data_IF_037355779241
#
_entry.id   IF_037355779241
#
_cell.length_a   1.000
_cell.length_b   1.000
_cell.length_c   1.000
_cell.angle_alpha   90.00
_cell.angle_beta   90.00
_cell.angle_gamma   90.00
#
_symmetry.space_group_name_H-M   'P 1'
#
loop_
_entity.id
_entity.type
_entity.pdbx_description
1 polymer ?
#
# COMPACT_ATOMS: atom_id res chain seq x y z
N UNK A 1 -28.20 -10.95 -14.49
CA UNK A 1 -28.49 -10.18 -12.83
C UNK A 1 -27.23 -9.71 -12.27
N UNK A 2 -26.33 -8.87 -12.20
CA UNK A 2 -25.58 -8.74 -12.05
C UNK A 2 -25.38 -8.59 -10.38
N UNK A 3 -24.13 -8.96 -9.72
CA UNK A 3 -24.23 -9.37 -8.18
C UNK A 3 -23.96 -7.72 -7.57
N UNK A 4 -25.00 -7.16 -6.36
CA UNK A 4 -24.23 -6.06 -5.56
C UNK A 4 -22.98 -5.69 -5.35
N UNK A 5 -22.28 -4.98 -5.41
CA UNK A 5 -21.07 -4.49 -5.60
C UNK A 5 -21.05 -4.85 -4.30
N UNK A 6 -19.80 -5.14 -2.85
CA UNK A 6 -20.01 -5.46 -1.46
C UNK A 6 -19.20 -3.64 -1.36
N UNK A 7 -19.59 -3.03 -0.11
CA UNK A 7 -18.97 -1.99 -0.12
C UNK A 7 -17.16 -2.11 -0.06
N UNK A 8 -16.66 -0.78 -0.60
CA UNK A 8 -15.30 -0.65 -0.66
C UNK A 8 -14.74 -0.65 0.66
N UNK A 9 -13.97 -1.35 1.08
CA UNK A 9 -13.28 -1.03 2.54
C UNK A 9 -12.20 -0.07 2.47
N UNK A 10 -11.75 1.01 2.79
CA UNK A 10 -11.20 1.73 3.37
C UNK A 10 -10.42 1.32 4.66
N UNK A 11 -8.60 0.77 4.63
CA UNK A 11 -8.45 1.15 5.45
C UNK A 11 -7.19 2.13 6.44
N UNK A 12 -7.10 2.82 6.83
CA UNK A 12 -5.94 3.99 6.94
C UNK A 12 -4.94 3.29 7.84
N UNK A 13 -4.26 3.08 6.98
CA UNK A 13 -2.42 2.71 7.85
C UNK A 13 -1.54 4.06 8.42
N UNK A 14 -1.76 5.13 7.80
CA UNK A 14 -1.40 6.31 8.51
C UNK A 14 -1.35 7.67 7.60
N UNK A 15 -1.36 8.26 8.72
CA UNK A 15 -2.03 9.50 8.56
C UNK A 15 -1.34 10.51 8.35
N UNK A 16 -0.20 10.65 9.30
CA UNK A 16 0.42 12.05 9.53
C UNK A 16 1.30 12.10 8.78
N UNK A 17 1.78 13.82 8.60
CA UNK A 17 2.61 14.17 7.84
C UNK A 17 4.00 13.98 8.74
N UNK A 18 4.06 13.62 9.42
CA UNK A 18 5.74 13.58 9.82
C UNK A 18 5.42 12.21 11.06
N UNK A 19 6.84 11.33 10.95
CA UNK A 19 7.24 10.23 12.12
C UNK A 19 6.89 10.57 13.35
N UNK A 20 6.94 10.23 14.07
CA UNK A 20 6.73 10.28 15.72
C UNK A 20 6.27 8.74 16.56
N UNK A 21 6.23 8.85 18.17
CA UNK A 21 5.62 7.89 18.45
C UNK A 21 4.56 7.80 18.26
N UNK A 22 3.79 6.47 17.95
CA UNK A 22 2.40 6.86 17.62
C UNK A 22 1.78 7.34 16.58
N UNK A 23 2.58 7.85 15.38
CA UNK A 23 2.18 8.78 14.08
C UNK A 23 2.82 7.73 13.10
N UNK A 24 2.04 7.32 12.33
CA UNK A 24 2.67 6.55 10.73
C UNK A 24 2.64 7.58 9.60
N UNK A 25 2.87 7.97 8.59
CA UNK A 25 2.48 8.69 7.38
C UNK A 25 1.93 7.94 6.45
N UNK A 26 1.58 9.03 5.42
CA UNK A 26 -0.07 8.18 4.92
C UNK A 26 0.03 7.12 4.18
N UNK A 27 -0.93 6.65 4.19
CA UNK A 27 -0.90 5.30 3.19
C UNK A 27 -2.66 4.70 3.69
N UNK A 28 -3.30 4.47 2.79
CA UNK A 28 -4.96 3.99 3.01
C UNK A 28 -4.52 2.82 2.05
N UNK A 29 -5.05 1.58 2.82
CA UNK A 29 -5.37 0.04 1.92
C UNK A 29 -6.94 0.58 1.33
N UNK A 30 -6.78 0.23 0.43
CA UNK A 30 -8.52 -0.35 -0.65
C UNK A 30 -8.93 -1.03 -0.87
N UNK A 31 -9.63 -2.05 -0.26
CA UNK A 31 -9.59 -3.80 -0.27
C UNK A 31 -8.46 -4.31 0.33
N UNK A 32 -8.11 -5.31 -0.41
CA UNK A 32 -6.49 -5.29 -0.45
C UNK A 32 -5.83 -5.30 -1.20
N UNK A 33 -6.04 -4.78 -2.46
CA UNK A 33 -4.84 -4.91 -3.44
C UNK A 33 -4.88 -3.65 -3.86
N UNK A 34 -5.12 -2.35 -3.40
CA UNK A 34 -4.08 -1.10 -3.98
C UNK A 34 -4.09 -0.01 -2.77
N UNK A 35 -3.63 0.40 -2.79
CA UNK A 35 -2.62 1.07 -1.97
C UNK A 35 -2.63 2.51 -2.32
N UNK A 36 -2.80 3.41 -1.66
CA UNK A 36 -2.74 4.72 -1.75
C UNK A 36 -1.87 5.25 -0.78
N UNK A 37 -1.03 6.23 -1.39
CA UNK A 37 0.24 6.51 -1.16
C UNK A 37 1.29 5.24 0.27
N UNK A 38 2.54 5.50 -0.32
CA UNK A 38 3.38 4.42 0.62
C UNK A 38 4.01 5.09 1.84
N UNK A 39 3.96 6.09 2.70
CA UNK A 39 4.15 6.27 3.93
C UNK A 39 4.24 5.15 4.82
N UNK A 40 4.88 5.77 5.69
CA UNK A 40 5.65 4.16 6.96
C UNK A 40 4.17 3.64 7.24
N UNK A 41 3.12 4.21 6.86
CA UNK A 41 1.96 3.26 7.54
C UNK A 41 1.81 2.00 7.12
N UNK A 42 2.50 1.91 6.01
CA UNK A 42 2.93 0.67 5.35
C UNK A 42 3.30 -0.52 6.15
N UNK A 43 3.88 -0.03 7.04
CA UNK A 43 4.41 -1.29 7.91
C UNK A 43 3.36 -1.74 8.90
N UNK A 44 2.98 -1.59 8.79
CA UNK A 44 0.41 -1.80 9.63
C UNK A 44 0.79 -3.26 9.11
N UNK A 45 1.13 -3.58 7.77
CA UNK A 45 0.63 -4.46 7.02
C UNK A 45 1.53 -5.16 7.29
N UNK A 46 1.03 -6.92 7.40
CA UNK A 46 1.49 -8.39 7.02
C UNK A 46 2.62 -8.60 6.45
N UNK A 47 3.60 -9.26 5.83
CA UNK A 47 4.06 -9.33 4.53
C UNK A 47 2.98 -10.02 3.74
N UNK A 48 1.92 -11.14 4.02
CA UNK A 48 1.05 -11.46 3.41
C UNK A 48 0.35 -10.37 2.85
N UNK A 49 -0.33 -9.63 3.42
CA UNK A 49 -1.17 -8.64 3.31
C UNK A 49 -0.28 -7.47 2.15
N UNK A 50 0.66 -7.59 2.17
CA UNK A 50 1.78 -6.36 1.49
C UNK A 50 1.62 -6.76 -0.28
N UNK A 51 1.77 -8.29 0.36
CA UNK A 51 2.10 -9.26 -1.10
C UNK A 51 0.72 -8.92 -2.10
N UNK A 52 -0.29 -8.79 -1.49
CA UNK A 52 -1.62 -9.00 -2.54
C UNK A 52 -1.79 -7.68 -2.93
N UNK A 53 -1.13 -6.49 -2.36
CA UNK A 53 -0.93 -4.98 -3.28
C UNK A 53 -0.87 -5.36 -4.71
N UNK A 54 -1.59 -5.22 -5.47
CA UNK A 54 -1.07 -5.34 -7.00
C UNK A 54 -0.69 -3.72 -7.65
N UNK A 55 -1.71 -2.69 -6.87
CA UNK A 55 -1.39 -1.29 -7.25
C UNK A 55 -0.85 -0.35 -6.22
N UNK A 56 -0.01 0.44 -6.43
CA UNK A 56 -0.11 1.94 -5.63
C UNK A 56 -0.37 2.84 -6.54
N UNK A 57 -0.93 3.98 -5.82
CA UNK A 57 -1.22 5.25 -5.91
C UNK A 57 -0.24 6.14 -5.80
N UNK A 58 0.15 7.05 -6.21
CA UNK A 58 0.79 7.95 -5.76
C UNK A 58 0.26 9.28 -5.63
N UNK A 59 -0.22 10.16 -5.25
CA UNK A 59 -0.85 11.36 -5.01
C UNK A 59 0.40 12.60 -4.80
N UNK A 60 1.19 12.20 -4.21
CA UNK A 60 2.40 13.24 -3.92
C UNK A 60 3.51 12.72 -4.12
N UNK A 61 4.62 13.38 -4.47
CA UNK A 61 6.01 13.14 -4.37
C UNK A 61 6.15 13.38 -2.42
N UNK A 62 5.80 13.81 -1.87
CA UNK A 62 6.93 13.93 -0.45
C UNK A 62 7.10 13.06 0.27
N UNK A 63 8.45 12.75 0.72
CA UNK A 63 8.98 11.58 1.75
C UNK A 63 7.58 10.83 2.49
N UNK A 64 6.80 12.08 2.98
CA UNK A 64 5.70 11.50 3.89
C UNK A 64 5.09 10.54 3.11
N UNK A 65 4.81 10.68 1.77
CA UNK A 65 3.64 9.67 0.76
C UNK A 65 4.61 8.84 0.04
N UNK A 66 6.05 8.11 0.15
CA UNK A 66 6.55 7.15 -0.50
C UNK A 66 7.39 7.11 -0.18
N UNK A 67 7.81 7.58 1.18
CA UNK A 67 9.22 6.69 2.04
C UNK A 67 9.31 4.91 1.84
N UNK A 68 8.21 4.51 2.36
CA UNK A 68 8.44 2.97 2.40
C UNK A 68 8.37 2.12 1.75
N UNK A 69 8.02 3.41 0.36
CA UNK A 69 7.77 2.01 -1.22
C UNK A 69 9.13 1.62 -1.73
N UNK A 70 10.26 1.57 -1.29
CA UNK A 70 11.31 0.78 -1.83
C UNK A 70 10.84 -0.34 -1.32
N UNK A 71 11.03 -0.30 0.14
CA UNK A 71 11.37 -0.73 1.33
C UNK A 71 10.20 -2.21 1.19
N UNK A 72 8.95 -1.54 0.84
CA UNK A 72 7.74 -2.57 1.22
C UNK A 72 8.03 -3.20 -0.97
N UNK A 73 8.52 -2.99 -1.78
CA UNK A 73 8.62 -3.45 -3.06
C UNK A 73 9.52 -4.85 -2.75
N UNK A 74 10.97 -3.96 -1.83
CA UNK A 74 12.44 -5.15 -1.92
C UNK A 74 11.06 -6.43 -0.63
N UNK A 75 10.44 -5.79 0.29
CA UNK A 75 10.12 -6.86 0.80
C UNK A 75 9.03 -8.21 0.49
N UNK A 76 8.59 -7.68 -0.89
CA UNK A 76 7.27 -8.56 -1.31
C UNK A 76 8.01 -9.02 -2.71
N UNK A 77 8.89 -8.96 -3.07
CA UNK A 77 9.18 -9.09 -4.67
C UNK A 77 9.42 -11.01 -4.62
N UNK A 78 9.71 -11.04 -3.84
CA UNK A 78 10.57 -12.83 -4.14
C UNK A 78 9.15 -13.48 -3.99
N UNK A 79 8.20 -13.34 -2.93
CA UNK A 79 6.34 -13.55 -2.41
C UNK A 79 5.97 -13.75 -3.72
N UNK A 80 6.12 -12.42 -4.71
CA UNK A 80 5.01 -12.22 -5.41
C UNK A 80 5.59 -12.95 -6.71
N UNK A 81 7.16 -13.23 -6.96
CA UNK A 81 7.50 -13.70 -7.99
C UNK A 81 7.36 -15.79 -7.99
N UNK A 82 7.26 -15.62 -6.64
CA UNK A 82 6.94 -17.28 -6.24
C UNK A 82 5.57 -17.49 -6.45
N UNK A 83 4.78 -16.71 -5.81
CA UNK A 83 2.99 -16.95 -6.03
C UNK A 83 2.60 -16.43 -7.77
N UNK A 84 3.73 -16.57 -8.57
CA UNK A 84 3.04 -16.13 -9.88
C UNK A 84 2.32 -14.72 -10.37
N UNK A 85 2.87 -13.76 -9.21
CA UNK A 85 1.79 -12.42 -9.68
C UNK A 85 2.24 -12.19 -10.68
N UNK A 86 1.17 -11.09 -11.46
CA UNK A 86 2.32 -10.07 -12.21
C UNK A 86 2.54 -8.69 -11.53
N UNK A 87 4.04 -8.28 -12.16
CA UNK A 87 4.54 -7.55 -11.43
C UNK A 87 3.52 -6.38 -10.61
N UNK A 88 3.88 -5.71 -9.69
CA UNK A 88 3.07 -4.43 -8.67
C UNK A 88 3.26 -3.20 -9.37
N UNK A 89 1.90 -2.61 -9.87
CA UNK A 89 2.14 -1.52 -10.57
C UNK A 89 2.26 -0.35 -9.83
N UNK A 90 2.74 0.86 -9.96
CA UNK A 90 2.54 1.84 -9.46
C UNK A 90 2.87 3.04 -10.33
N UNK A 91 1.41 4.09 -9.85
CA UNK A 91 0.85 4.71 -10.81
C UNK A 91 1.48 6.35 -9.75
N UNK A 92 2.20 7.33 -10.66
CA UNK A 92 2.11 8.21 -9.77
C UNK A 92 1.70 9.57 -11.04
N UNK A 93 1.43 10.55 -10.40
CA UNK A 93 0.87 12.26 -10.76
C UNK A 93 1.98 12.90 -11.66
#
# INVERSE_FOLDING_TARGET
MPQPKLPMRVRVLGCSGAISHGCRTTSFLLDDDVLIDAGTGVGDLTLDEMARVDHVLLTHSHLDHVAALPLMLDAVAARRMAGGCAPLQVHAL
#
